data_IF_418048573707
#
_entry.id   IF_418048573707
#
_cell.length_a   1.000
_cell.length_b   1.000
_cell.length_c   1.000
_cell.angle_alpha   90.00
_cell.angle_beta   90.00
_cell.angle_gamma   90.00
#
_symmetry.space_group_name_H-M   'P 1'
#
loop_
_entity.id
_entity.type
_entity.pdbx_description
1 polymer ?
#
# COMPACT_ATOMS: atom_id res chain seq x y z
N UNK A 1 25.91 1.05 -22.89
CA UNK A 1 24.37 -0.02 -23.32
C UNK A 1 24.83 -0.64 -24.74
N UNK A 2 24.57 -1.69 -24.73
CA UNK A 2 24.76 -2.37 -26.69
C UNK A 2 23.17 -2.34 -26.72
N UNK A 3 22.28 -1.47 -26.31
CA UNK A 3 20.76 -1.19 -26.84
C UNK A 3 21.04 -0.71 -28.03
N UNK A 4 20.13 -0.69 -29.29
CA UNK A 4 20.09 -0.31 -30.64
C UNK A 4 18.81 0.94 -30.08
N UNK A 5 19.30 2.23 -31.16
CA UNK A 5 18.64 3.12 -30.65
C UNK A 5 17.45 3.82 -32.01
N UNK A 6 16.14 3.64 -31.77
CA UNK A 6 15.32 4.30 -32.93
C UNK A 6 14.92 5.31 -32.84
N UNK A 7 14.18 5.37 -33.57
CA UNK A 7 13.30 7.12 -33.80
C UNK A 7 11.71 6.60 -34.13
N UNK A 8 10.91 7.56 -33.65
CA UNK A 8 9.80 7.68 -33.50
C UNK A 8 9.31 8.53 -35.33
N UNK A 9 7.66 8.22 -35.82
CA UNK A 9 8.09 9.00 -36.54
C UNK A 9 8.28 10.82 -36.43
N UNK A 10 8.07 11.07 -35.15
CA UNK A 10 8.13 12.65 -34.53
C UNK A 10 10.03 12.69 -34.24
N UNK A 11 10.92 11.54 -34.34
CA UNK A 11 12.00 11.73 -34.12
C UNK A 11 12.50 11.50 -32.64
N UNK A 12 11.12 11.48 -31.87
CA UNK A 12 11.68 11.09 -30.33
C UNK A 12 12.44 9.71 -30.76
N UNK A 13 13.26 9.50 -29.28
CA UNK A 13 14.32 8.09 -29.42
C UNK A 13 13.67 7.24 -29.16
N UNK A 14 13.99 6.40 -29.08
CA UNK A 14 13.35 4.52 -28.71
C UNK A 14 14.46 3.81 -28.09
N UNK A 15 14.73 2.90 -27.46
CA UNK A 15 15.82 1.90 -27.03
C UNK A 15 15.15 0.65 -27.35
N UNK A 16 15.79 -0.34 -28.43
CA UNK A 16 14.95 -1.39 -27.92
C UNK A 16 15.68 -2.44 -26.33
N UNK A 17 15.03 -3.51 -26.70
CA UNK A 17 14.82 -4.35 -25.37
C UNK A 17 14.04 -4.09 -23.76
N UNK A 18 14.38 -4.86 -23.20
CA UNK A 18 13.26 -4.33 -21.88
C UNK A 18 11.90 -4.65 -21.91
N UNK A 19 11.06 -4.68 -23.17
CA UNK A 19 9.75 -4.75 -22.86
C UNK A 19 9.22 -2.97 -22.88
N UNK A 20 8.11 -2.72 -21.95
CA UNK A 20 7.48 -1.86 -22.02
C UNK A 20 8.25 -1.02 -20.70
N UNK A 21 9.48 -0.01 -21.54
CA UNK A 21 9.86 0.99 -20.41
C UNK A 21 8.96 2.08 -20.52
N UNK A 22 8.43 2.57 -19.53
CA UNK A 22 7.48 4.00 -19.36
C UNK A 22 7.91 5.32 -19.70
N UNK A 23 7.19 6.16 -20.33
CA UNK A 23 7.79 7.51 -20.61
C UNK A 23 7.76 8.25 -19.54
N UNK A 24 6.97 7.81 -18.84
CA UNK A 24 7.26 8.66 -16.96
C UNK A 24 7.02 7.61 -15.91
N UNK A 25 8.38 7.80 -15.14
CA UNK A 25 8.61 6.63 -14.22
C UNK A 25 8.01 7.34 -12.87
N UNK A 26 6.67 6.52 -12.27
CA UNK A 26 5.88 6.27 -11.06
C UNK A 26 7.16 5.62 -10.38
N UNK A 27 7.24 6.07 -9.01
CA UNK A 27 7.36 4.95 -7.41
C UNK A 27 5.98 4.30 -7.14
N UNK A 28 6.34 2.84 -7.35
CA UNK A 28 5.62 1.97 -7.23
C UNK A 28 4.89 1.76 -5.78
N UNK A 29 3.81 2.15 -5.44
CA UNK A 29 3.33 2.32 -4.23
C UNK A 29 3.76 0.88 -3.13
N UNK A 30 4.65 1.14 -2.56
CA UNK A 30 5.10 -0.69 -1.20
C UNK A 30 3.65 0.22 -0.10
N UNK A 31 2.55 -1.29 0.32
CA UNK A 31 2.31 -1.31 1.53
C UNK A 31 3.28 -1.27 2.79
N UNK A 32 2.28 -0.16 3.81
CA UNK A 32 2.64 -0.89 5.18
C UNK A 32 3.15 -2.43 5.34
N UNK A 33 3.72 -2.92 6.43
CA UNK A 33 3.71 -4.60 6.46
C UNK A 33 2.40 -4.43 7.18
N UNK A 34 1.77 -3.87 8.24
CA UNK A 34 0.85 -4.06 8.75
C UNK A 34 -0.26 -3.81 7.97
N UNK A 35 -0.60 -3.33 6.65
CA UNK A 35 -1.20 -3.28 5.63
C UNK A 35 -1.27 -4.92 4.80
N UNK A 36 -0.08 -4.76 4.32
CA UNK A 36 0.07 -6.31 3.99
C UNK A 36 -0.53 -7.63 4.31
N UNK A 37 -0.46 -7.23 6.03
CA UNK A 37 -0.12 -8.36 7.02
C UNK A 37 -2.35 -8.55 7.00
N UNK A 38 -2.89 -7.45 7.05
CA UNK A 38 -4.40 -7.34 7.65
C UNK A 38 -5.23 -7.60 6.13
N UNK A 39 -4.01 -7.66 4.83
CA UNK A 39 -4.98 -8.13 3.66
C UNK A 39 -4.64 -9.69 3.65
N UNK A 40 -3.36 -9.91 4.10
CA UNK A 40 -3.00 -11.55 3.45
C UNK A 40 -3.64 -12.35 4.29
N UNK A 41 -4.00 -11.70 5.91
CA UNK A 41 -4.39 -12.84 6.89
C UNK A 41 -6.24 -12.44 6.72
N UNK A 42 -6.37 -12.06 6.19
CA UNK A 42 -8.09 -11.86 5.85
C UNK A 42 -8.64 -11.21 6.63
N UNK A 43 -7.88 -10.23 7.41
CA UNK A 43 -8.70 -9.35 8.37
C UNK A 43 -9.42 -8.34 7.61
N UNK A 44 -8.85 -7.89 6.39
CA UNK A 44 -10.05 -7.24 5.80
C UNK A 44 -10.97 -7.60 4.73
N UNK A 45 -10.90 -8.95 4.22
CA UNK A 45 -12.00 -9.84 3.75
C UNK A 45 -12.97 -10.10 4.95
N UNK A 46 -12.93 -10.42 6.14
CA UNK A 46 -13.78 -10.68 7.21
C UNK A 46 -14.47 -9.54 7.56
N UNK A 47 -14.04 -8.37 7.84
CA UNK A 47 -14.35 -7.08 7.98
C UNK A 47 -15.33 -6.83 6.81
N UNK A 48 -15.38 -6.49 5.72
CA UNK A 48 -16.31 -6.58 4.46
C UNK A 48 -16.72 -7.62 4.76
N UNK A 49 -16.89 -8.64 4.83
CA UNK A 49 -18.37 -9.95 5.40
C UNK A 49 -19.32 -8.96 6.54
N UNK A 50 -18.77 -8.86 7.96
CA UNK A 50 -19.24 -8.60 8.53
C UNK A 50 -20.75 -7.04 8.04
N UNK A 51 -19.55 -6.67 7.74
CA UNK A 51 -20.27 -4.96 7.09
C UNK A 51 -21.69 -5.25 6.02
N UNK A 52 -21.15 -6.01 5.19
CA UNK A 52 -21.97 -6.34 4.13
C UNK A 52 -23.32 -7.09 4.91
N UNK A 53 -23.14 -8.27 5.72
CA UNK A 53 -24.27 -8.29 6.63
C UNK A 53 -25.08 -7.23 7.26
N UNK A 54 -24.54 -6.44 8.28
CA UNK A 54 -25.22 -5.25 8.68
C UNK A 54 -25.51 -4.39 8.13
N UNK A 55 -24.92 -4.18 6.69
CA UNK A 55 -25.80 -3.31 6.11
C UNK A 55 -26.22 -3.94 4.46
N UNK A 56 -27.71 -3.93 4.87
CA UNK A 56 -28.38 -4.80 3.04
C UNK A 56 -27.74 -3.87 2.04
N UNK A 57 -27.44 -2.64 2.32
CA UNK A 57 -27.64 -1.67 1.27
C UNK A 57 -26.20 -0.84 1.22
N UNK A 58 -25.59 -0.60 -0.07
CA UNK A 58 -24.28 0.08 0.12
C UNK A 58 -24.63 1.35 -0.35
N UNK A 59 -24.60 2.44 0.48
CA UNK A 59 -24.57 4.07 -0.31
C UNK A 59 -23.26 4.78 -0.77
N UNK A 60 -23.96 5.00 -1.75
CA UNK A 60 -22.92 5.89 -2.31
C UNK A 60 -22.13 4.77 -3.21
N UNK A 61 -22.82 3.67 -3.69
CA UNK A 61 -22.12 2.25 -4.97
C UNK A 61 -21.27 2.57 -5.00
N UNK A 62 -20.26 2.27 -5.85
CA UNK A 62 -18.86 2.01 -6.16
C UNK A 62 -17.79 3.45 -6.25
N UNK A 63 -18.66 4.62 -5.59
CA UNK A 63 -18.34 5.70 -4.76
C UNK A 63 -18.22 5.65 -3.70
N UNK A 64 -18.66 4.84 -2.96
CA UNK A 64 -17.92 4.33 -1.65
C UNK A 64 -17.06 4.63 -0.87
N UNK A 65 -16.82 5.61 0.14
CA UNK A 65 -15.78 5.82 0.96
C UNK A 65 -15.82 5.44 2.34
N UNK A 66 -14.94 5.04 2.96
CA UNK A 66 -15.34 4.89 4.39
C UNK A 66 -15.26 5.77 5.50
N UNK A 67 -15.68 5.80 6.14
CA UNK A 67 -15.90 6.71 7.11
C UNK A 67 -14.95 6.63 8.20
N UNK A 68 -14.88 7.42 9.05
CA UNK A 68 -13.60 7.39 10.48
C UNK A 68 -14.26 6.62 11.27
N UNK A 69 -15.73 6.64 11.63
CA UNK A 69 -16.39 5.76 12.87
C UNK A 69 -16.22 4.12 12.49
N UNK A 70 -16.28 3.95 10.71
CA UNK A 70 -16.59 2.88 10.50
C UNK A 70 -15.10 2.53 10.28
N UNK A 71 -13.86 2.72 10.36
CA UNK A 71 -12.49 2.68 10.73
C UNK A 71 -12.25 2.09 11.70
N UNK A 72 -12.62 2.77 13.08
CA UNK A 72 -12.50 2.78 14.34
C UNK A 72 -13.21 1.75 14.63
N UNK A 73 -14.38 1.29 14.05
CA UNK A 73 -15.40 -0.20 14.26
C UNK A 73 -14.00 -1.60 13.46
N UNK A 74 -13.72 -1.30 12.73
CA UNK A 74 -12.80 -1.87 11.97
C UNK A 74 -11.78 -2.33 13.12
N UNK A 75 -10.86 -1.13 13.42
CA UNK A 75 -10.02 -1.26 14.55
C UNK A 75 -10.61 -2.39 15.82
N UNK A 76 -11.79 -1.41 16.01
CA UNK A 76 -12.16 -2.64 17.40
C UNK A 76 -12.65 -3.95 17.26
N UNK A 77 -12.93 -4.41 15.49
CA UNK A 77 -13.04 -5.73 15.51
C UNK A 77 -11.73 -6.48 15.48
N UNK A 78 -10.38 -6.01 15.27
CA UNK A 78 -9.22 -7.10 15.86
C UNK A 78 -8.96 -7.17 17.06
N UNK A 79 -9.63 -5.81 18.01
CA UNK A 79 -9.57 -6.28 19.35
C UNK A 79 -9.48 -7.75 19.63
N UNK A 80 -8.18 -8.40 20.20
CA UNK A 80 -8.32 -9.73 21.07
C UNK A 80 -7.99 -10.34 19.67
N UNK A 81 -7.88 -10.23 18.05
CA UNK A 81 -7.26 -11.11 17.20
C UNK A 81 -5.99 -10.96 17.38
N UNK A 82 -4.89 -12.27 16.86
CA UNK A 82 -4.02 -11.95 16.89
C UNK A 82 -3.53 -12.04 15.42
N UNK A 83 -3.04 -10.09 15.45
CA UNK A 83 -2.42 -9.82 13.86
C UNK A 83 -1.01 -9.50 14.22
N UNK A 84 -0.34 -10.62 14.99
CA UNK A 84 1.42 -10.28 15.11
C UNK A 84 2.11 -9.99 13.18
N UNK A 85 2.74 -9.43 13.42
CA UNK A 85 3.86 -9.27 12.01
C UNK A 85 5.56 -8.35 12.20
N UNK A 86 6.21 -9.31 12.00
CA UNK A 86 7.78 -9.16 12.16
C UNK A 86 7.85 -8.03 11.36
N UNK A 87 8.42 -6.75 11.72
CA UNK A 87 9.42 -5.63 11.38
C UNK A 87 10.45 -6.31 10.83
N UNK A 88 11.27 -5.58 9.88
CA UNK A 88 12.60 -5.67 9.97
C UNK A 88 13.44 -5.22 10.85
N UNK A 89 12.98 -4.18 11.15
CA UNK A 89 13.70 -3.84 12.58
C UNK A 89 14.01 -4.62 13.72
N UNK A 90 12.75 -5.27 13.81
CA UNK A 90 12.52 -6.73 15.08
C UNK A 90 13.14 -7.70 14.54
N UNK A 91 13.06 -8.35 13.57
CA UNK A 91 14.17 -9.38 12.48
C UNK A 91 15.28 -8.79 12.99
N UNK A 92 16.23 -7.51 12.69
CA UNK A 92 17.21 -7.03 13.03
C UNK A 92 17.98 -7.24 14.54
N UNK A 93 17.34 -6.66 15.46
CA UNK A 93 16.64 -6.44 16.86
C UNK A 93 17.44 -7.89 17.68
N UNK A 94 16.74 -8.94 16.90
CA UNK A 94 16.38 -10.10 17.59
C UNK A 94 17.63 -10.89 17.11
N UNK A 95 18.06 -11.14 16.00
CA UNK A 95 19.60 -11.28 15.84
C UNK A 95 20.45 -10.44 16.65
N UNK A 96 20.44 -9.39 16.39
CA UNK A 96 21.83 -8.65 17.02
C UNK A 96 21.20 -9.10 18.74
N UNK A 97 20.40 -8.96 19.29
CA UNK A 97 20.07 -9.58 20.62
C UNK A 97 20.47 -11.24 20.44
N UNK A 98 20.87 -11.94 19.68
CA UNK A 98 21.01 -13.50 20.03
C UNK A 98 22.97 -13.61 19.91
N UNK A 99 23.34 -12.71 18.78
CA UNK A 99 24.63 -12.25 19.16
C UNK A 99 25.70 -11.96 20.34
N UNK A 100 24.73 -10.89 20.62
CA UNK A 100 25.18 -9.78 22.15
C UNK A 100 24.73 -10.93 23.68
N UNK A 101 23.85 -11.79 23.05
CA UNK A 101 24.11 -13.23 23.87
C UNK A 101 25.20 -14.12 23.80
N UNK A 102 25.70 -14.47 22.98
CA UNK A 102 27.14 -15.42 22.59
C UNK A 102 28.23 -15.02 22.85
N UNK A 103 28.18 -13.44 22.69
CA UNK A 103 29.79 -12.30 22.90
C UNK A 103 29.63 -12.22 24.37
N UNK A 104 28.88 -12.89 25.72
CA UNK A 104 29.01 -12.47 26.65
C UNK A 104 28.87 -11.28 27.23
N UNK A 105 28.17 -9.90 26.21
CA UNK A 105 28.38 -9.16 27.15
C UNK A 105 27.66 -8.39 27.64
N UNK A 106 27.98 -7.15 28.25
CA UNK A 106 27.11 -6.63 29.80
C UNK A 106 26.04 -6.79 29.75
N UNK A 107 25.44 -6.67 30.89
CA UNK A 107 23.62 -6.42 31.40
C UNK A 107 23.36 -5.47 31.01
N UNK A 108 24.08 -4.52 31.20
CA UNK A 108 24.06 -2.77 30.66
C UNK A 108 23.81 -2.56 29.01
N UNK A 109 24.01 -3.70 28.41
CA UNK A 109 24.18 -3.73 26.91
C UNK A 109 22.87 -4.71 26.79
N UNK A 110 22.34 -5.63 27.32
CA UNK A 110 21.20 -6.67 27.12
C UNK A 110 19.84 -5.33 27.72
N UNK A 111 20.00 -4.79 28.39
CA UNK A 111 19.01 -3.54 28.87
C UNK A 111 18.78 -2.76 27.69
N UNK A 112 19.60 -2.02 27.40
CA UNK A 112 19.52 -1.16 26.06
C UNK A 112 18.91 -1.92 24.83
N UNK A 113 18.90 -3.07 24.28
CA UNK A 113 18.34 -3.68 23.34
C UNK A 113 17.27 -4.25 23.96
N UNK A 114 16.77 -4.60 25.28
CA UNK A 114 15.55 -4.75 25.63
C UNK A 114 14.59 -3.50 25.37
N UNK A 115 15.02 -2.49 25.92
CA UNK A 115 14.03 -1.26 25.73
C UNK A 115 14.05 -0.24 24.58
N UNK A 116 14.57 -1.28 23.53
CA UNK A 116 14.43 -0.94 22.33
C UNK A 116 13.51 -1.70 21.69
N UNK A 117 13.86 -3.18 22.38
CA UNK A 117 12.49 -3.57 21.87
C UNK A 117 11.18 -3.68 21.92
N UNK A 118 11.30 -3.06 23.29
CA UNK A 118 10.15 -2.25 23.63
C UNK A 118 9.82 -1.33 23.21
N UNK A 119 10.51 -0.47 22.50
CA UNK A 119 10.01 0.99 22.02
C UNK A 119 9.60 0.27 20.79
N UNK A 120 10.20 -0.32 19.81
CA UNK A 120 9.90 -0.92 18.16
C UNK A 120 8.22 -1.57 18.47
N UNK A 121 8.49 -2.57 19.37
CA UNK A 121 6.77 -2.91 20.14
C UNK A 121 5.67 -1.88 20.16
N UNK A 122 5.90 -0.46 21.02
CA UNK A 122 4.48 0.44 20.93
C UNK A 122 5.21 1.54 19.65
N UNK A 123 5.69 1.30 19.15
CA UNK A 123 5.56 2.36 17.74
C UNK A 123 4.54 1.33 16.64
N UNK A 124 4.60 0.19 16.92
CA UNK A 124 4.08 -1.00 16.23
C UNK A 124 2.35 -0.67 16.46
N UNK A 125 2.32 -0.76 17.80
CA UNK A 125 0.70 -0.20 18.07
C UNK A 125 -0.05 0.73 17.24
N UNK A 126 0.75 1.67 16.87
CA UNK A 126 0.27 3.07 16.26
C UNK A 126 0.37 2.70 14.51
N UNK A 127 0.97 1.69 14.12
CA UNK A 127 1.10 1.80 12.38
C UNK A 127 -0.51 1.53 11.81
N UNK A 128 -1.11 1.29 12.68
CA UNK A 128 -2.76 0.78 12.41
C UNK A 128 -3.29 2.42 11.99
N UNK A 129 -3.30 3.18 12.50
CA UNK A 129 -3.43 4.98 12.66
C UNK A 129 -2.67 5.66 11.86
N UNK A 130 -1.01 4.56 11.57
CA UNK A 130 -0.42 5.62 10.72
C UNK A 130 -0.50 4.96 8.70
N UNK A 131 -0.80 3.88 8.58
CA UNK A 131 -1.37 3.35 7.39
C UNK A 131 -3.09 3.71 7.16
N UNK A 132 -3.64 4.09 7.93
CA UNK A 132 -4.75 4.21 8.11
C UNK A 132 -5.64 4.66 6.59
N UNK A 133 -4.53 5.29 5.77
CA UNK A 133 -5.06 5.38 4.25
C UNK A 133 -5.68 4.36 3.31
N UNK A 134 -4.10 3.85 3.67
CA UNK A 134 -3.99 2.10 2.73
C UNK A 134 -4.98 1.43 3.52
N UNK A 135 -5.37 1.15 4.53
CA UNK A 135 -5.99 -0.23 4.83
C UNK A 135 -7.70 0.75 5.02
N UNK A 136 -7.94 2.02 4.70
CA UNK A 136 -9.25 2.61 4.41
C UNK A 136 -9.12 1.79 3.18
N UNK A 137 -8.48 2.58 1.96
CA UNK A 137 -8.37 1.64 0.68
C UNK A 137 -9.20 0.19 0.53
N UNK A 138 -8.34 -0.42 1.00
CA UNK A 138 -8.40 -1.83 0.91
C UNK A 138 -9.71 -2.09 1.54
N UNK A 139 -10.01 -1.70 2.62
CA UNK A 139 -11.58 -1.82 3.34
C UNK A 139 -12.64 -1.49 2.16
N UNK A 140 -12.57 0.04 1.73
CA UNK A 140 -13.65 0.27 0.68
C UNK A 140 -13.72 -0.64 -0.47
N UNK A 141 -12.44 -1.15 -0.95
CA UNK A 141 -12.36 -1.71 -1.75
C UNK A 141 -13.26 -3.42 -1.76
N UNK A 142 -12.68 -4.03 -0.94
CA UNK A 142 -13.50 -5.71 -0.54
C UNK A 142 -14.87 -5.13 -0.17
N UNK A 143 -15.23 -4.00 0.59
CA UNK A 143 -16.79 -3.95 1.12
C UNK A 143 -17.23 -3.99 -0.33
N UNK A 144 -17.22 -3.09 -1.26
CA UNK A 144 -17.98 -2.51 -2.12
C UNK A 144 -17.78 -3.77 -3.27
N UNK A 145 -16.71 -4.79 -3.21
CA UNK A 145 -17.17 -6.39 -4.12
C UNK A 145 -17.85 -7.47 -3.25
N UNK A 146 -18.89 -6.85 -1.73
CA UNK A 146 -19.92 -7.33 -1.80
C UNK A 146 -21.00 -7.31 -2.62
N UNK A 147 -21.23 -6.01 -2.99
CA UNK A 147 -22.53 -5.41 -3.21
C UNK A 147 -21.90 -5.75 -5.21
N UNK A 148 -20.97 -5.36 -5.65
CA UNK A 148 -21.16 -4.82 -6.82
C UNK A 148 -19.63 -5.94 -7.59
N UNK A 149 -19.33 -6.89 -7.15
CA UNK A 149 -18.18 -7.66 -7.14
C UNK A 149 -17.73 -6.77 -7.88
N UNK A 150 -16.65 -7.50 -8.84
CA UNK A 150 -15.07 -6.99 -9.15
C UNK A 150 -15.22 -5.87 -10.05
N UNK A 151 -16.15 -5.68 -10.57
CA UNK A 151 -16.27 -4.40 -11.53
C UNK A 151 -16.52 -3.22 -10.44
N UNK A 152 -17.51 -3.05 -9.89
CA UNK A 152 -17.48 -2.91 -8.17
C UNK A 152 -16.17 -2.22 -7.56
N UNK A 153 -15.28 -3.13 -7.30
CA UNK A 153 -14.22 -3.25 -6.88
C UNK A 153 -13.18 -2.08 -7.54
N UNK A 154 -13.12 -2.42 -9.19
CA UNK A 154 -12.00 -1.80 -9.63
C UNK A 154 -12.59 -0.10 -9.75
N UNK A 155 -13.82 0.09 -9.92
CA UNK A 155 -14.46 1.47 -10.41
C UNK A 155 -14.10 2.53 -8.46
N UNK A 156 -14.03 1.47 -8.01
CA UNK A 156 -13.70 2.27 -6.40
C UNK A 156 -12.33 2.48 -6.89
N UNK A 157 -11.48 1.40 -6.55
CA UNK A 157 -9.97 1.44 -6.62
C UNK A 157 -9.26 2.75 -7.74
N UNK A 158 -9.76 3.00 -9.07
CA UNK A 158 -9.43 3.76 -10.11
C UNK A 158 -9.54 5.18 -9.50
N UNK A 159 -10.48 5.48 -8.29
CA UNK A 159 -10.82 6.88 -7.94
C UNK A 159 -9.48 7.63 -6.87
N UNK A 160 -8.93 6.47 -6.78
CA UNK A 160 -7.53 7.31 -5.81
C UNK A 160 -6.28 6.44 -6.50
N UNK A 161 -6.19 6.22 -7.56
CA UNK A 161 -5.21 5.52 -8.28
C UNK A 161 -4.25 6.41 -9.12
N UNK A 162 -3.05 6.97 -8.49
CA UNK A 162 -2.36 7.68 -8.49
C UNK A 162 -1.37 7.25 -10.28
N UNK A 163 -1.49 6.34 -10.97
CA UNK A 163 -1.00 6.01 -12.13
C UNK A 163 -2.47 6.55 -13.06
N UNK A 164 -3.77 6.47 -12.70
CA UNK A 164 -4.76 7.33 -13.18
C UNK A 164 -5.01 8.18 -13.34
N UNK A 165 -4.56 9.09 -12.03
CA UNK A 165 -4.61 10.55 -11.94
C UNK A 165 -3.55 11.03 -12.58
N UNK A 166 -2.46 10.96 -12.62
CA UNK A 166 -1.03 11.13 -13.52
C UNK A 166 -1.21 11.48 -15.22
N UNK A 167 -2.13 9.67 -15.50
CA UNK A 167 -2.51 10.00 -17.03
C UNK A 167 -3.34 10.59 -17.40
N UNK A 168 -4.72 10.94 -16.43
CA UNK A 168 -5.48 12.28 -16.40
C UNK A 168 -4.59 13.81 -16.66
N UNK A 169 -4.19 13.52 -15.83
CA UNK A 169 -2.87 14.96 -15.72
C UNK A 169 -2.35 15.11 -16.97
N UNK A 170 -1.74 14.26 -17.50
CA UNK A 170 -1.31 14.33 -18.67
C UNK A 170 -1.94 14.56 -20.08
N UNK A 171 -2.83 13.77 -19.83
CA UNK A 171 -3.68 13.89 -21.36
C UNK A 171 -4.28 15.11 -21.34
N UNK A 172 -4.32 15.38 -20.22
CA UNK A 172 -5.24 17.23 -20.12
C UNK A 172 -4.00 18.22 -20.69
N UNK A 173 -2.66 18.14 -20.58
CA UNK A 173 -1.89 18.77 -20.48
C UNK A 173 -1.25 19.10 -22.34
N UNK A 174 -2.14 18.95 -23.16
CA UNK A 174 -1.62 18.95 -24.72
C UNK A 174 0.14 19.49 -24.70
N UNK A 175 0.30 19.61 -23.84
CA UNK A 175 2.11 20.60 -24.08
C UNK A 175 3.25 19.80 -23.58
N UNK A 176 3.08 19.08 -22.94
CA UNK A 176 3.19 17.55 -21.86
C UNK A 176 2.84 16.69 -22.49
N UNK A 177 2.21 16.40 -23.23
CA UNK A 177 1.94 15.23 -24.54
C UNK A 177 2.51 15.05 -25.24
N UNK A 178 2.31 16.75 -25.84
CA UNK A 178 3.42 16.09 -27.23
C UNK A 178 5.02 16.71 -26.86
N UNK A 179 5.43 16.97 -25.62
CA UNK A 179 6.95 17.16 -25.76
C UNK A 179 7.06 15.33 -25.04
N UNK A 180 5.97 14.84 -24.43
CA UNK A 180 6.33 13.33 -24.29
C UNK A 180 6.57 12.32 -25.66
N UNK A 181 5.66 12.59 -26.59
CA UNK A 181 5.51 12.17 -27.78
C UNK A 181 6.64 12.96 -28.95
N UNK A 182 7.38 14.01 -28.45
CA UNK A 182 7.92 15.03 -29.46
C UNK A 182 7.41 15.02 -30.58
N UNK A 183 6.50 15.87 -30.63
CA UNK A 183 5.33 16.26 -31.86
C UNK A 183 6.19 17.48 -31.27
N UNK A 184 6.61 18.20 -32.39
CA UNK A 184 7.10 19.51 -32.66
C UNK A 184 5.85 20.25 -33.77
N UNK A 185 5.11 21.50 -32.80
CA UNK A 185 4.44 22.33 -33.48
C UNK A 185 4.93 23.01 -34.93
#
# INVERSE_FOLDING_TARGET
>A
SLRSVFKTKNGRLVKDGAGIEPDIKMESHQWGIITATLFRDYFIFDYANKYFVEHPTLRDGNKFKLTDAEYDDFVNALKGKDYDYTTYSEDALAELKKDVQKDSVSASVMSLINDLEQKIKHDKEQDIYKYKNEIKQLLQQEIVSRYNYEAGRIENALQSDEEVKKAVDILSNTGEYHKILGINN
#
